data_IF_812154146296
#
_entry.id   IF_812154146296
#
_cell.length_a   1.000
_cell.length_b   1.000
_cell.length_c   1.000
_cell.angle_alpha   90.00
_cell.angle_beta   90.00
_cell.angle_gamma   90.00
#
_symmetry.space_group_name_H-M   'P 1'
#
loop_
_entity.id
_entity.type
_entity.pdbx_description
1 polymer ?
#
# COMPACT_ATOMS: atom_id res chain seq x y z
N UNK A 1 13.23 4.12 -34.08
CA UNK A 1 12.25 4.22 -32.85
C UNK A 1 10.92 2.95 -33.63
N UNK A 2 11.30 1.68 -33.18
CA UNK A 2 10.05 0.52 -33.04
C UNK A 2 10.38 -0.40 -32.24
N UNK A 3 11.23 -0.45 -31.20
CA UNK A 3 11.76 -1.67 -30.29
C UNK A 3 10.74 -1.36 -29.15
N UNK A 4 9.43 -1.12 -29.23
CA UNK A 4 8.59 -1.06 -28.25
C UNK A 4 8.62 -0.18 -26.97
N UNK A 5 9.88 0.59 -26.90
CA UNK A 5 10.40 1.31 -26.09
C UNK A 5 8.98 2.86 -25.64
N UNK A 6 8.62 2.70 -24.39
CA UNK A 6 7.57 3.97 -24.10
C UNK A 6 8.20 4.81 -23.05
N UNK A 7 7.64 6.25 -23.77
CA UNK A 7 8.23 7.40 -22.54
C UNK A 7 6.55 8.09 -22.22
N UNK A 8 6.50 8.14 -21.06
CA UNK A 8 5.50 8.70 -20.23
C UNK A 8 5.58 9.93 -19.69
N UNK A 9 4.71 11.05 -20.17
CA UNK A 9 4.71 12.56 -18.93
C UNK A 9 3.67 12.70 -18.29
N UNK A 10 3.28 12.45 -16.83
CA UNK A 10 2.13 12.33 -16.21
C UNK A 10 2.30 13.41 -15.56
N UNK A 11 1.36 14.68 -15.28
CA UNK A 11 0.74 15.40 -14.47
C UNK A 11 -0.41 15.37 -14.62
N UNK A 12 -0.54 15.55 -12.72
CA UNK A 12 -2.49 15.54 -12.40
C UNK A 12 -1.97 16.94 -11.07
N UNK A 13 -2.89 17.77 -10.97
CA UNK A 13 -2.96 18.15 -10.23
C UNK A 13 -4.50 18.16 -9.81
N UNK A 14 -4.80 18.45 -8.28
CA UNK A 14 -5.71 18.56 -7.26
C UNK A 14 -5.68 19.57 -6.47
N UNK A 15 -7.15 19.85 -5.59
CA UNK A 15 -6.85 20.87 -4.70
C UNK A 15 -5.73 20.51 -3.45
N UNK A 16 -6.02 18.53 -3.09
CA UNK A 16 -4.80 18.47 -2.28
C UNK A 16 -3.73 18.04 -2.25
N UNK A 17 -3.08 17.99 -3.92
CA UNK A 17 -2.14 17.48 -4.18
C UNK A 17 -1.68 17.92 -5.35
N UNK A 18 -0.39 17.99 -6.26
CA UNK A 18 0.25 17.80 -7.41
C UNK A 18 1.21 16.48 -7.92
N UNK A 19 1.19 15.97 -8.70
CA UNK A 19 2.09 14.58 -8.96
C UNK A 19 2.36 14.55 -9.96
N UNK A 20 4.25 14.85 -10.24
CA UNK A 20 4.42 15.02 -11.85
C UNK A 20 4.98 13.87 -11.56
N UNK A 21 5.47 13.01 -13.15
CA UNK A 21 5.99 11.83 -12.65
C UNK A 21 6.72 11.74 -14.87
N UNK A 22 7.49 11.27 -14.68
CA UNK A 22 8.21 10.70 -16.10
C UNK A 22 8.66 9.16 -15.52
N UNK A 23 8.44 8.37 -16.97
CA UNK A 23 8.60 6.90 -16.69
C UNK A 23 9.50 6.88 -18.19
N UNK A 24 10.24 6.25 -18.57
CA UNK A 24 10.75 5.29 -19.75
C UNK A 24 10.56 3.55 -19.47
N UNK A 25 10.71 3.03 -20.28
CA UNK A 25 10.70 1.11 -20.15
C UNK A 25 11.09 1.15 -21.56
N UNK A 26 12.20 -0.18 -21.52
CA UNK A 26 12.32 -0.75 -22.64
C UNK A 26 12.43 -2.07 -21.92
N UNK A 27 11.21 -2.74 -23.13
CA UNK A 27 10.62 -4.31 -22.78
C UNK A 27 11.96 -4.86 -23.18
N UNK A 28 12.42 -4.81 -24.13
CA UNK A 28 13.58 -5.70 -24.69
C UNK A 28 15.46 -5.64 -24.32
N UNK A 29 15.33 -5.82 -23.29
CA UNK A 29 16.40 -4.97 -22.67
C UNK A 29 17.97 -6.12 -23.51
N UNK A 30 18.78 -5.76 -24.00
CA UNK A 30 19.69 -7.09 -24.63
C UNK A 30 18.99 -8.28 -25.91
N UNK A 31 18.32 -7.70 -26.24
CA UNK A 31 17.69 -8.14 -27.48
C UNK A 31 17.09 -9.48 -27.61
N UNK A 32 17.97 -10.72 -26.77
CA UNK A 32 17.88 -12.03 -26.62
C UNK A 32 16.50 -12.30 -26.18
N UNK A 33 16.04 -11.74 -24.97
CA UNK A 33 15.32 -12.53 -24.13
C UNK A 33 14.31 -11.23 -23.31
N UNK A 34 13.02 -11.59 -23.36
CA UNK A 34 11.94 -10.13 -22.79
C UNK A 34 12.75 -9.97 -21.11
N UNK A 35 13.83 -8.82 -21.33
CA UNK A 35 14.07 -8.49 -19.67
C UNK A 35 13.47 -6.75 -19.95
N UNK A 36 12.25 -6.58 -18.93
CA UNK A 36 12.46 -5.16 -19.41
C UNK A 36 12.91 -4.15 -18.29
N UNK A 37 14.10 -3.13 -18.65
CA UNK A 37 14.19 -2.23 -17.99
C UNK A 37 12.96 -0.61 -18.11
N UNK A 38 12.81 -0.35 -16.63
CA UNK A 38 12.27 0.63 -16.18
C UNK A 38 13.27 1.72 -15.74
N UNK A 39 12.92 3.47 -15.67
CA UNK A 39 13.23 4.43 -15.30
C UNK A 39 12.34 4.88 -14.71
N UNK A 40 11.99 5.26 -13.16
CA UNK A 40 11.03 6.82 -13.34
C UNK A 40 11.58 7.64 -11.91
N UNK A 41 11.60 9.36 -12.70
CA UNK A 41 11.31 9.93 -11.50
C UNK A 41 9.94 10.62 -11.54
N UNK A 42 9.48 10.64 -10.15
CA UNK A 42 8.56 11.27 -9.72
C UNK A 42 8.35 12.58 -8.50
N UNK A 43 8.17 13.54 -8.49
CA UNK A 43 7.70 14.21 -7.84
C UNK A 43 6.19 14.51 -7.63
N UNK A 44 6.20 14.65 -6.17
CA UNK A 44 4.87 14.85 -5.38
C UNK A 44 4.60 15.64 -4.32
N UNK A 45 3.63 16.57 -4.37
CA UNK A 45 3.22 17.36 -2.63
C UNK A 45 2.07 17.59 -2.54
N UNK A 46 1.77 17.09 -1.33
CA UNK A 46 0.73 17.30 -1.10
C UNK A 46 0.25 18.32 -0.03
N UNK A 47 -0.64 18.66 -0.03
CA UNK A 47 -1.03 20.11 0.63
C UNK A 47 -1.61 19.96 1.93
N UNK A 48 -2.06 20.18 3.36
CA UNK A 48 -2.76 19.63 4.43
C UNK A 48 -3.68 20.22 4.40
N UNK A 49 -5.00 19.42 4.94
CA UNK A 49 -6.41 19.65 5.30
C UNK A 49 -6.25 20.64 6.18
N UNK A 50 -7.22 21.93 5.71
CA UNK A 50 -7.53 23.07 7.27
C UNK A 50 -9.21 22.34 7.46
N UNK A 51 -9.08 21.75 8.49
CA UNK A 51 -10.36 21.58 8.80
C UNK A 51 -11.28 23.05 9.20
N UNK A 52 -11.08 23.81 9.04
CA UNK A 52 -12.07 25.17 9.37
C UNK A 52 -12.38 25.89 7.95
N UNK A 53 -11.50 26.02 6.88
CA UNK A 53 -11.54 26.37 5.72
C UNK A 53 -12.30 24.94 4.67
N UNK A 54 -12.06 24.69 5.01
CA UNK A 54 -12.56 22.79 4.17
C UNK A 54 -11.54 22.63 2.89
N UNK A 55 -10.07 23.42 2.95
CA UNK A 55 -9.64 23.67 1.88
C UNK A 55 -8.12 23.54 2.26
N UNK A 56 -7.70 23.23 1.14
CA UNK A 56 -5.87 23.06 1.40
C UNK A 56 -4.44 24.34 1.87
N UNK A 57 -4.45 23.93 2.63
CA UNK A 57 -3.45 25.03 2.96
C UNK A 57 -2.19 24.83 1.90
N UNK A 58 -2.16 26.01 1.61
CA UNK A 58 -0.71 25.67 0.33
C UNK A 58 0.89 26.23 1.33
N UNK A 59 0.67 26.63 2.61
CA UNK A 59 1.87 26.84 3.09
C UNK A 59 2.00 25.76 3.78
N UNK A 60 1.66 24.86 4.31
CA UNK A 60 1.98 23.66 4.64
C UNK A 60 2.07 22.27 4.14
N UNK A 61 3.05 21.66 3.52
CA UNK A 61 2.88 20.57 2.48
C UNK A 61 4.53 19.54 2.43
N UNK A 62 3.64 18.23 2.25
CA UNK A 62 4.37 17.03 2.53
C UNK A 62 5.09 16.76 1.12
N UNK A 63 6.26 16.74 0.50
CA UNK A 63 6.70 16.69 -0.96
C UNK A 63 7.74 15.17 -0.84
N UNK A 64 7.36 14.79 -1.91
CA UNK A 64 8.15 13.37 -2.05
C UNK A 64 8.77 13.46 -3.64
N UNK A 65 10.24 13.16 -3.67
CA UNK A 65 10.57 12.97 -4.46
C UNK A 65 11.72 12.02 -4.89
N UNK A 66 11.27 11.31 -6.09
CA UNK A 66 12.45 9.73 -5.80
C UNK A 66 12.17 9.29 -7.67
N UNK A 67 13.57 8.51 -7.47
CA UNK A 67 13.66 7.83 -8.48
C UNK A 67 13.78 6.49 -8.20
N UNK A 68 13.26 5.80 -9.55
CA UNK A 68 13.30 4.01 -9.64
C UNK A 68 14.02 3.90 -11.04
N UNK A 69 14.36 2.80 -10.33
CA UNK A 69 15.68 2.19 -11.76
C UNK A 69 14.78 0.54 -11.46
N UNK A 70 14.16 -0.31 -12.49
CA UNK A 70 13.73 -1.13 -12.54
C UNK A 70 14.23 -2.57 -13.40
N UNK A 71 14.38 -3.71 -13.11
CA UNK A 71 14.75 -5.15 -13.99
C UNK A 71 13.32 -5.58 -13.68
N UNK A 72 12.77 -6.12 -14.79
CA UNK A 72 11.89 -7.31 -14.73
C UNK A 72 11.73 -8.38 -15.44
N UNK A 73 12.11 -9.98 -15.03
CA UNK A 73 12.87 -10.88 -16.17
C UNK A 73 11.52 -12.12 -16.54
N UNK A 74 10.97 -12.71 -17.30
CA UNK A 74 10.62 -13.93 -17.38
C UNK A 74 11.67 -15.18 -17.14
N UNK A 75 11.39 -16.36 -15.75
CA UNK A 75 11.81 -17.02 -15.61
C UNK A 75 11.72 -18.01 -16.79
N UNK A 76 12.76 -19.20 -17.09
CA UNK A 76 12.08 -20.40 -17.08
C UNK A 76 12.20 -21.42 -16.36
N UNK A 77 12.82 -21.16 -15.66
CA UNK A 77 13.00 -22.52 -14.24
C UNK A 77 12.14 -21.53 -13.17
N UNK A 78 11.21 -21.90 -12.29
CA UNK A 78 10.64 -23.81 -12.39
C UNK A 78 10.13 -23.97 -14.17
N UNK A 79 9.37 -22.67 -13.73
CA UNK A 79 8.27 -22.40 -15.48
C UNK A 79 8.01 -21.57 -15.62
N UNK A 80 7.65 -21.41 -17.15
CA UNK A 80 7.66 -19.80 -17.82
C UNK A 80 6.48 -19.08 -17.26
N UNK A 81 5.64 -19.08 -16.17
CA UNK A 81 4.73 -18.45 -15.78
C UNK A 81 5.42 -17.49 -14.51
N UNK A 82 7.26 -17.67 -14.35
CA UNK A 82 7.55 -16.84 -12.89
C UNK A 82 8.11 -15.75 -13.68
N UNK A 83 7.78 -14.79 -12.77
CA UNK A 83 8.49 -13.11 -13.81
C UNK A 83 9.63 -12.76 -12.49
N UNK A 84 10.87 -12.23 -12.33
CA UNK A 84 11.36 -11.96 -11.40
C UNK A 84 11.49 -10.68 -11.83
N UNK A 85 11.14 -9.41 -10.57
CA UNK A 85 11.62 -8.27 -10.49
C UNK A 85 12.46 -7.51 -9.50
N UNK A 86 13.32 -6.76 -9.97
CA UNK A 86 14.44 -6.29 -9.18
C UNK A 86 13.93 -4.86 -9.31
N UNK A 87 14.25 -3.54 -8.06
CA UNK A 87 13.90 -2.18 -8.30
C UNK A 87 15.04 -1.73 -6.95
N UNK A 88 15.59 -0.39 -7.52
CA UNK A 88 16.55 0.23 -6.76
C UNK A 88 15.66 1.71 -6.57
N UNK A 89 15.35 1.72 -5.82
CA UNK A 89 15.15 3.36 -5.44
C UNK A 89 15.32 4.13 -4.39
N UNK A 90 15.16 5.28 -4.61
CA UNK A 90 16.07 6.50 -3.61
C UNK A 90 14.43 7.48 -3.28
N UNK A 91 14.17 8.16 -1.98
CA UNK A 91 13.51 8.71 -2.05
C UNK A 91 13.48 9.72 -1.22
N UNK A 92 13.01 10.84 -1.17
CA UNK A 92 13.13 11.99 -0.56
C UNK A 92 12.10 11.98 -0.18
N UNK A 93 11.92 12.67 1.27
CA UNK A 93 10.68 12.65 2.00
C UNK A 93 10.96 14.32 2.49
N UNK A 94 10.29 15.28 2.38
CA UNK A 94 10.27 16.57 2.97
C UNK A 94 9.22 17.52 3.30
N UNK A 95 9.36 17.65 4.62
CA UNK A 95 7.58 18.09 5.51
C UNK A 95 8.18 19.05 5.79
N UNK A 96 7.22 20.36 5.79
CA UNK A 96 7.03 21.65 5.75
C UNK A 96 5.70 22.00 6.42
N UNK A 97 5.68 22.03 8.17
CA UNK A 97 4.96 22.28 8.79
C UNK A 97 3.31 21.16 8.49
N UNK A 98 3.88 20.21 8.69
CA UNK A 98 3.42 19.02 8.31
C UNK A 98 2.91 18.15 9.57
N UNK A 99 2.05 19.07 10.14
CA UNK A 99 1.74 18.08 11.45
C UNK A 99 0.05 17.28 11.46
N UNK A 100 0.09 15.88 10.94
CA UNK A 100 -0.95 14.91 10.88
C UNK A 100 -1.20 14.00 11.99
N UNK A 101 -0.28 14.43 12.89
CA UNK A 101 -0.22 13.31 14.28
C UNK A 101 0.44 11.46 13.80
N UNK A 102 0.64 11.54 12.26
CA UNK A 102 1.70 10.11 11.67
C UNK A 102 2.96 10.67 11.99
N UNK A 103 3.71 11.97 11.46
CA UNK A 103 4.85 12.21 12.12
C UNK A 103 4.86 13.05 13.49
N UNK A 104 5.85 13.09 14.25
CA UNK A 104 6.28 13.57 15.96
C UNK A 104 7.06 14.61 15.39
N UNK A 105 7.41 14.77 13.51
CA UNK A 105 8.04 16.02 13.28
C UNK A 105 7.26 16.63 12.04
N UNK A 106 7.00 17.89 12.57
CA UNK A 106 6.07 18.57 10.70
C UNK A 106 7.15 19.22 10.39
N UNK A 107 8.26 19.15 10.32
CA UNK A 107 9.50 20.20 9.80
C UNK A 107 10.48 18.97 9.53
N UNK A 108 11.15 18.46 8.49
CA UNK A 108 12.06 17.55 8.81
C UNK A 108 12.25 17.06 7.07
N UNK A 109 13.11 15.90 6.81
CA UNK A 109 13.45 15.56 5.43
C UNK A 109 14.03 14.35 6.30
N UNK A 110 13.02 12.95 5.24
CA UNK A 110 13.51 11.74 5.57
C UNK A 110 13.80 10.79 4.34
N UNK A 111 14.92 10.31 4.22
CA UNK A 111 16.06 9.78 3.06
C UNK A 111 15.35 8.05 3.06
N UNK A 112 15.09 7.57 1.67
CA UNK A 112 14.92 6.38 1.72
C UNK A 112 15.74 5.85 0.52
N UNK A 113 16.48 5.12 0.55
CA UNK A 113 17.36 3.98 -0.45
C UNK A 113 16.87 2.94 0.14
N UNK A 114 15.94 1.88 -1.05
CA UNK A 114 15.27 0.89 -0.87
C UNK A 114 15.67 -0.03 -2.33
N UNK A 115 15.81 -1.74 -1.72
CA UNK A 115 15.97 -2.20 -2.75
C UNK A 115 14.60 -3.22 -2.96
N UNK A 116 13.92 -3.55 -4.23
CA UNK A 116 12.81 -4.08 -4.03
C UNK A 116 13.19 -5.54 -4.61
N UNK A 117 12.48 -6.12 -4.08
CA UNK A 117 12.97 -8.26 -5.23
C UNK A 117 11.48 -8.23 -5.51
N UNK A 118 11.11 -8.82 -6.08
CA UNK A 118 9.77 -9.42 -6.49
C UNK A 118 9.90 -10.84 -7.26
N UNK A 119 8.84 -12.31 -6.75
CA UNK A 119 8.66 -13.38 -7.31
C UNK A 119 7.28 -13.34 -7.65
N UNK A 120 6.78 -13.41 -8.85
CA UNK A 120 5.44 -13.70 -9.30
C UNK A 120 5.22 -14.57 -9.94
N UNK A 121 4.55 -15.56 -10.03
CA UNK A 121 3.88 -16.32 -10.83
C UNK A 121 2.29 -16.46 -10.92
N UNK A 122 2.47 -16.54 -12.09
CA UNK A 122 0.75 -16.50 -12.66
C UNK A 122 0.55 -16.86 -13.97
N UNK A 123 -0.22 -17.96 -13.32
CA UNK A 123 -0.89 -19.08 -13.98
C UNK A 123 -1.86 -18.99 -14.84
N UNK A 124 -3.13 -18.09 -14.88
CA UNK A 124 -4.40 -17.63 -14.72
C UNK A 124 -4.74 -18.24 -15.75
N UNK A 125 -5.78 -18.67 -16.53
CA UNK A 125 -6.02 -19.14 -17.67
C UNK A 125 -7.50 -18.34 -18.13
N UNK A 126 -7.37 -18.48 -19.89
CA UNK A 126 -8.93 -17.94 -20.23
C UNK A 126 -8.80 -16.45 -20.54
N UNK A 127 -8.93 -15.67 -19.56
CA UNK A 127 -9.52 -14.68 -19.86
C UNK A 127 -8.62 -13.40 -18.66
N UNK A 128 -7.64 -12.91 -18.66
CA UNK A 128 -7.26 -11.77 -17.53
C UNK A 128 -8.17 -11.14 -16.44
N UNK A 129 -9.47 -10.99 -17.09
CA UNK A 129 -10.30 -10.08 -16.55
C UNK A 129 -11.31 -10.62 -15.49
N UNK A 130 -11.86 -11.93 -16.35
CA UNK A 130 -12.61 -12.83 -15.87
C UNK A 130 -11.52 -14.54 -15.74
N UNK A 131 -10.69 -14.77 -14.97
CA UNK A 131 -9.72 -15.58 -15.01
C UNK A 131 -10.98 -17.18 -14.66
N UNK A 132 -10.79 -18.26 -15.14
CA UNK A 132 -12.09 -19.42 -14.46
C UNK A 132 -11.20 -20.40 -14.21
N UNK A 133 -9.66 -20.25 -14.58
CA UNK A 133 -9.39 -21.46 -13.88
C UNK A 133 -7.28 -20.99 -13.81
N UNK A 134 -6.47 -21.73 -12.78
CA UNK A 134 -4.87 -21.58 -12.35
C UNK A 134 -4.94 -20.41 -11.14
N UNK A 135 -3.75 -19.76 -11.19
CA UNK A 135 -3.35 -19.02 -10.21
C UNK A 135 -2.64 -17.72 -9.67
N UNK A 136 -2.70 -16.73 -9.17
CA UNK A 136 -1.62 -15.87 -9.34
C UNK A 136 -0.96 -15.54 -7.89
N UNK A 137 0.14 -15.92 -7.89
CA UNK A 137 0.72 -15.87 -6.83
C UNK A 137 2.16 -14.69 -7.02
N UNK A 138 2.19 -13.56 -5.83
CA UNK A 138 3.47 -13.07 -5.74
C UNK A 138 4.27 -12.53 -4.14
N UNK A 139 5.25 -12.80 -4.16
CA UNK A 139 5.98 -12.67 -3.08
C UNK A 139 6.82 -11.36 -3.24
N UNK A 140 7.07 -10.18 -2.77
CA UNK A 140 7.80 -9.14 -2.76
C UNK A 140 8.07 -8.93 -1.45
N UNK A 141 9.69 -8.36 -1.44
CA UNK A 141 10.32 -7.61 -0.22
C UNK A 141 10.94 -6.17 -0.70
N UNK A 142 10.88 -5.42 0.23
CA UNK A 142 11.39 -3.88 -0.19
C UNK A 142 12.47 -3.85 1.61
N UNK A 143 13.78 -3.92 0.88
CA UNK A 143 14.59 -3.81 2.30
C UNK A 143 15.01 -2.71 2.23
N UNK A 144 15.68 -1.48 2.61
CA UNK A 144 16.60 -0.72 3.32
C UNK A 144 17.65 -1.01 3.26
N UNK A 145 18.96 -0.76 3.52
CA UNK A 145 20.45 -0.68 4.09
C UNK A 145 19.99 -0.65 5.49
N UNK A 146 20.86 -1.92 6.23
CA UNK A 146 20.79 -1.63 7.79
C UNK A 146 21.78 -0.19 8.05
N UNK A 147 21.31 1.02 8.38
CA UNK A 147 22.27 2.47 8.28
C UNK A 147 22.62 2.06 9.98
N UNK A 148 21.94 2.09 11.00
CA UNK A 148 22.24 1.43 12.24
C UNK A 148 23.68 1.41 12.17
N UNK A 149 23.56 0.49 11.74
CA UNK A 149 25.33 -0.59 11.86
C UNK A 149 26.45 0.43 11.07
N UNK A 150 26.49 1.56 10.60
CA UNK A 150 27.57 1.98 9.88
C UNK A 150 27.62 3.33 10.18
N UNK A 151 26.38 4.27 11.10
CA UNK A 151 26.26 5.37 11.43
C UNK A 151 26.85 6.50 12.44
N UNK A 152 27.09 4.87 13.58
CA UNK A 152 27.66 5.13 14.85
C UNK A 152 26.98 5.99 16.16
N UNK A 153 25.37 5.83 16.00
CA UNK A 153 24.76 6.45 16.98
C UNK A 153 23.82 5.64 17.65
N UNK A 154 23.80 5.75 18.85
CA UNK A 154 23.56 5.50 20.12
C UNK A 154 21.93 5.50 20.08
N UNK A 155 21.05 4.47 19.89
CA UNK A 155 19.85 4.20 19.33
C UNK A 155 18.87 3.96 20.69
N UNK A 156 19.81 3.57 21.65
CA UNK A 156 19.38 2.76 22.99
C UNK A 156 19.32 3.98 23.45
N UNK A 157 19.78 5.34 23.92
CA UNK A 157 20.13 6.54 24.75
C UNK A 157 19.40 6.96 23.70
N UNK A 158 18.90 7.24 22.51
CA UNK A 158 17.43 7.69 21.65
C UNK A 158 16.15 7.08 22.19
N UNK A 159 15.95 5.93 21.98
CA UNK A 159 14.63 5.37 22.44
C UNK A 159 13.96 5.48 24.18
N UNK A 160 14.98 5.87 24.54
CA UNK A 160 15.30 5.95 26.26
C UNK A 160 14.45 7.57 26.13
N UNK A 161 15.22 8.42 26.15
CA UNK A 161 15.02 10.04 25.39
C UNK A 161 13.40 9.96 25.10
N UNK A 162 13.30 9.49 23.90
CA UNK A 162 12.07 9.67 23.47
C UNK A 162 10.57 8.83 24.46
N UNK A 163 11.01 7.73 24.82
CA UNK A 163 9.93 7.55 25.81
C UNK A 163 9.80 8.46 26.98
N UNK A 164 10.99 9.02 27.60
CA UNK A 164 10.92 10.40 28.99
C UNK A 164 10.13 10.78 28.17
N UNK A 165 10.44 11.62 27.26
CA UNK A 165 9.35 12.96 26.16
C UNK A 165 7.88 12.49 26.65
N UNK A 166 7.77 11.19 25.73
CA UNK A 166 6.41 10.90 25.75
C UNK A 166 5.63 10.83 27.28
N UNK A 167 6.47 10.04 28.06
CA UNK A 167 5.59 10.29 29.89
C UNK A 167 5.49 11.65 29.78
N UNK A 168 6.33 12.60 30.19
CA UNK A 168 6.18 13.64 30.03
C UNK A 168 5.14 13.90 29.21
N UNK A 169 4.91 14.24 28.10
CA UNK A 169 3.30 14.76 27.63
C UNK A 169 2.42 14.05 27.99
N UNK A 170 2.55 12.90 28.18
CA UNK A 170 1.08 12.24 28.96
C UNK A 170 0.62 12.88 30.11
N UNK A 171 1.63 13.71 30.92
CA UNK A 171 1.89 14.48 32.38
C UNK A 171 0.79 15.70 31.83
N UNK A 172 1.20 16.26 30.64
CA UNK A 172 1.79 17.86 30.38
C UNK A 172 1.40 17.83 29.06
N UNK A 173 0.08 18.19 28.18
CA UNK A 173 -0.03 17.52 26.60
C UNK A 173 0.99 18.76 26.02
N UNK A 174 0.76 20.15 26.86
CA UNK A 174 1.15 21.34 26.75
C UNK A 174 2.35 21.47 26.62
N UNK A 175 3.50 20.50 27.22
CA UNK A 175 4.65 21.09 26.92
C UNK A 175 5.71 21.04 26.20
N UNK A 176 5.73 22.42 25.34
CA UNK A 176 6.39 22.70 24.48
C UNK A 176 7.96 22.01 23.87
N UNK A 177 8.55 22.33 25.42
CA UNK A 177 9.94 21.77 25.48
C UNK A 177 10.10 19.97 24.70
N UNK A 178 9.55 18.96 25.73
CA UNK A 178 9.17 17.88 25.83
C UNK A 178 8.61 17.62 24.20
N UNK A 179 7.82 18.11 23.60
CA UNK A 179 7.11 17.84 22.17
C UNK A 179 8.48 17.98 20.81
N UNK A 180 9.15 19.20 21.23
CA UNK A 180 9.95 19.47 20.40
C UNK A 180 11.25 18.56 20.56
N UNK A 181 12.30 18.50 21.78
CA UNK A 181 12.53 17.23 21.78
C UNK A 181 12.43 15.97 21.49
N UNK A 182 10.99 15.39 21.67
CA UNK A 182 10.43 14.12 20.80
C UNK A 182 10.82 14.40 19.15
N UNK A 183 10.03 15.28 18.91
CA UNK A 183 10.21 15.55 17.40
C UNK A 183 12.15 15.62 17.13
N UNK A 184 12.89 16.11 17.82
CA UNK A 184 14.45 16.11 17.30
C UNK A 184 14.81 14.82 16.96
N UNK A 185 14.57 13.75 17.91
CA UNK A 185 15.09 12.52 18.53
C UNK A 185 13.76 12.00 17.42
N UNK A 186 12.61 11.88 16.78
CA UNK A 186 12.41 11.18 16.07
C UNK A 186 12.71 11.89 14.26
N UNK A 187 13.23 12.46 14.36
CA UNK A 187 13.64 13.34 12.63
C UNK A 187 15.09 12.76 13.13
N UNK A 188 15.95 12.87 14.28
CA UNK A 188 17.08 12.04 14.00
C UNK A 188 17.42 10.17 13.61
N UNK A 189 16.30 9.65 14.60
CA UNK A 189 16.15 8.47 14.29
C UNK A 189 15.24 8.35 12.86
N UNK A 190 14.68 9.11 12.25
CA UNK A 190 14.40 8.40 10.95
C UNK A 190 14.82 9.23 9.69
N UNK A 191 16.31 10.38 9.76
CA UNK A 191 16.62 11.00 8.39
C UNK A 191 16.96 9.92 7.40
N UNK A 192 17.31 8.76 7.71
CA UNK A 192 17.75 7.46 7.18
C UNK A 192 16.53 6.96 7.80
N UNK A 193 15.64 6.37 6.50
CA UNK A 193 14.91 4.85 6.37
C UNK A 193 15.54 3.60 6.49
N UNK A 194 15.36 2.97 8.44
CA UNK A 194 15.59 1.72 7.99
C UNK A 194 14.48 0.75 7.96
N UNK A 195 14.47 0.07 7.56
CA UNK A 195 13.03 -1.34 7.34
C UNK A 195 13.41 -2.06 6.48
N UNK A 196 12.28 -3.51 6.93
CA UNK A 196 12.46 -4.20 5.82
C UNK A 196 10.87 -4.40 5.38
N UNK A 197 10.22 -4.42 4.69
CA UNK A 197 8.39 -4.67 4.08
C UNK A 197 8.51 -6.00 3.28
N UNK A 198 7.48 -6.81 3.86
CA UNK A 198 7.57 -8.26 2.84
C UNK A 198 6.32 -8.20 2.89
N UNK A 199 5.45 -8.49 1.49
CA UNK A 199 4.41 -8.71 1.03
C UNK A 199 3.87 -9.99 0.27
N UNK A 200 3.03 -10.39 0.65
CA UNK A 200 2.87 -11.75 0.16
C UNK A 200 1.11 -11.86 -0.21
N UNK A 201 0.87 -12.46 -1.83
CA UNK A 201 -0.91 -12.54 -1.98
C UNK A 201 -0.82 -13.48 -2.85
N UNK A 202 -1.72 -14.09 -2.42
CA UNK A 202 -2.21 -15.65 -3.49
C UNK A 202 -3.37 -15.54 -3.70
N UNK A 203 -3.78 -15.75 -5.06
CA UNK A 203 -5.13 -15.61 -5.86
C UNK A 203 -5.25 -17.20 -6.73
N UNK A 204 -6.01 -17.84 -6.10
CA UNK A 204 -6.91 -18.86 -7.11
C UNK A 204 -7.97 -18.74 -7.78
N UNK A 205 -8.25 -19.28 -8.86
CA UNK A 205 -9.21 -19.32 -9.74
C UNK A 205 -9.95 -20.78 -9.91
N UNK A 206 -11.06 -21.36 -9.92
CA UNK A 206 -11.51 -22.56 -9.49
C UNK A 206 -13.27 -22.73 -10.45
N UNK A 207 -12.94 -23.21 -11.66
CA UNK A 207 -14.32 -23.29 -12.05
C UNK A 207 -15.63 -24.60 -11.56
N UNK A 208 -16.77 -24.02 -11.05
CA UNK A 208 -17.33 -24.72 -10.24
C UNK A 208 -18.38 -25.48 -11.08
N UNK A 209 -18.82 -24.85 -11.92
CA UNK A 209 -19.41 -25.41 -12.90
C UNK A 209 -20.63 -24.38 -13.99
N UNK A 210 -20.02 -24.92 -15.12
CA UNK A 210 -20.61 -23.55 -16.36
C UNK A 210 -20.12 -21.87 -15.71
N UNK A 211 -18.90 -21.72 -15.86
CA UNK A 211 -18.39 -20.31 -15.73
C UNK A 211 -18.67 -19.84 -14.30
N UNK A 212 -18.70 -20.50 -13.49
CA UNK A 212 -18.71 -20.45 -12.10
C UNK A 212 -17.74 -20.23 -11.14
N UNK A 213 -17.63 -19.14 -11.17
CA UNK A 213 -15.77 -19.27 -10.26
C UNK A 213 -15.77 -18.95 -9.22
N UNK A 214 -15.32 -19.76 -8.52
CA UNK A 214 -14.72 -19.55 -7.03
C UNK A 214 -13.56 -19.16 -6.41
N UNK A 215 -12.73 -17.77 -6.26
CA UNK A 215 -11.75 -17.55 -6.59
C UNK A 215 -11.46 -17.27 -4.76
N UNK A 216 -10.94 -18.09 -3.69
CA UNK A 216 -9.94 -17.79 -2.45
C UNK A 216 -8.37 -16.53 -2.93
N UNK A 217 -8.59 -15.68 -1.98
CA UNK A 217 -7.62 -15.12 -2.11
C UNK A 217 -6.83 -14.49 -0.73
N UNK A 218 -5.95 -14.87 -0.34
CA UNK A 218 -4.91 -14.00 0.75
C UNK A 218 -3.87 -13.68 0.73
N UNK A 219 -3.76 -12.75 1.47
CA UNK A 219 -3.23 -11.57 1.35
C UNK A 219 -2.39 -11.06 2.63
N UNK A 220 -1.07 -11.02 2.96
CA UNK A 220 -0.11 -10.67 4.27
C UNK A 220 0.72 -9.57 3.88
N UNK A 221 0.85 -8.86 4.62
CA UNK A 221 1.71 -7.72 4.91
C UNK A 221 2.45 -7.17 6.11
N UNK A 222 3.70 -7.60 6.08
CA UNK A 222 4.94 -7.21 7.07
C UNK A 222 5.65 -6.04 7.41
N UNK A 223 5.90 -5.10 8.09
CA UNK A 223 6.40 -4.02 7.82
C UNK A 223 7.39 -4.27 9.63
N UNK A 224 8.68 -4.23 9.44
CA UNK A 224 9.51 -4.19 10.41
C UNK A 224 10.82 -3.44 10.47
N UNK A 225 11.38 -3.31 11.89
CA UNK A 225 12.85 -2.97 11.98
C UNK A 225 13.93 -3.67 12.11
N UNK A 226 14.85 -3.51 11.73
CA UNK A 226 16.33 -4.01 11.77
C UNK A 226 17.09 -4.37 13.20
N UNK A 227 17.02 -2.45 13.70
CA UNK A 227 17.28 -2.40 14.87
C UNK A 227 15.72 -2.30 15.60
N UNK A 228 15.14 -2.78 17.08
CA UNK A 228 14.09 -2.11 17.76
C UNK A 228 14.10 -1.25 18.36
N UNK A 229 15.61 -0.43 18.14
CA UNK A 229 15.42 0.79 18.87
C UNK A 229 15.15 1.82 18.64
N UNK A 230 15.71 1.53 17.10
CA UNK A 230 14.95 2.90 16.08
C UNK A 230 13.85 2.85 15.74
N UNK A 231 13.03 1.82 16.18
CA UNK A 231 11.36 1.52 15.90
C UNK A 231 11.12 0.96 14.74
N UNK A 232 9.71 1.24 14.19
CA UNK A 232 9.33 1.05 13.11
C UNK A 232 8.88 2.27 12.22
N UNK A 233 9.60 2.69 11.40
CA UNK A 233 8.78 3.69 10.23
C UNK A 233 7.74 4.52 10.64
N UNK A 234 7.30 5.64 10.49
CA UNK A 234 6.24 5.93 10.22
C UNK A 234 5.26 5.97 8.85
N UNK A 235 6.39 5.47 8.05
CA UNK A 235 6.14 5.81 6.52
C UNK A 235 5.32 4.25 6.20
N UNK A 236 5.19 3.61 4.71
CA UNK A 236 4.72 2.71 4.33
C UNK A 236 3.81 1.76 4.84
N UNK A 237 3.33 2.25 6.12
CA UNK A 237 2.42 1.67 6.32
C UNK A 237 0.68 1.03 5.74
N UNK A 238 0.48 0.00 7.19
CA UNK A 238 -0.51 -0.67 6.21
C UNK A 238 -2.01 0.43 6.76
N UNK A 239 -3.09 0.30 5.86
CA UNK A 239 -4.46 0.73 6.33
C UNK A 239 -4.81 -0.47 5.47
N UNK A 240 -5.93 -0.78 6.30
CA UNK A 240 -7.03 -1.68 6.24
C UNK A 240 -8.43 -1.13 6.20
N UNK A 241 -9.27 -1.27 5.08
CA UNK A 241 -10.78 -1.07 5.56
C UNK A 241 -10.96 -0.26 4.21
N UNK A 242 -12.58 -0.42 3.74
CA UNK A 242 -13.06 0.55 3.15
C UNK A 242 -12.83 -0.25 1.63
N UNK A 243 -12.79 0.78 0.34
CA UNK A 243 -13.09 0.00 -1.12
C UNK A 243 -11.69 0.29 -1.56
N UNK A 244 -10.70 0.24 -0.92
CA UNK A 244 -9.10 0.32 -1.44
C UNK A 244 -8.98 1.26 -2.46
N UNK A 245 -9.54 2.05 -2.59
CA UNK A 245 -9.45 3.25 -3.34
C UNK A 245 -8.96 4.50 -2.26
N UNK A 246 -7.67 4.19 -2.25
CA UNK A 246 -6.61 5.42 -1.48
C UNK A 246 -6.61 6.48 -2.30
N UNK A 247 -7.39 7.76 -2.21
CA UNK A 247 -7.76 9.17 -2.30
C UNK A 247 -5.88 9.48 -1.88
N UNK A 248 -4.80 8.86 -2.68
CA UNK A 248 -3.69 10.24 -3.22
C UNK A 248 -2.85 10.32 -1.77
N UNK A 249 -3.27 9.44 -0.86
CA UNK A 249 -2.04 9.55 0.43
C UNK A 249 -0.82 9.03 -0.01
N UNK A 250 -0.36 10.22 -0.45
CA UNK A 250 1.33 10.53 -1.06
C UNK A 250 2.15 9.92 0.03
N UNK A 251 2.22 9.61 1.32
CA UNK A 251 3.23 9.02 2.19
C UNK A 251 3.77 7.77 2.16
N UNK A 252 3.60 7.33 1.16
CA UNK A 252 3.41 5.60 0.55
C UNK A 252 2.90 4.85 1.47
N UNK A 253 1.76 5.03 2.37
CA UNK A 253 0.79 4.25 2.96
C UNK A 253 0.17 3.42 2.04
N UNK A 254 0.33 1.96 2.02
CA UNK A 254 -0.79 1.23 1.68
C UNK A 254 -2.08 0.42 2.29
N UNK A 255 -2.64 0.91 1.17
CA UNK A 255 -4.39 0.66 1.29
C UNK A 255 -5.03 -0.97 1.16
N UNK A 256 -5.46 -1.38 1.80
CA UNK A 256 -5.54 -2.63 1.93
C UNK A 256 -7.10 -2.56 1.94
N UNK A 257 -8.11 -2.51 0.55
CA UNK A 257 -8.96 -2.80 0.58
C UNK A 257 -9.97 -3.70 1.50
N UNK A 258 -11.06 -3.56 2.33
CA UNK A 258 -11.65 -5.07 3.15
C UNK A 258 -13.48 -4.43 2.96
N UNK A 259 -14.17 -4.94 2.13
CA UNK A 259 -15.22 -4.36 1.91
C UNK A 259 -16.40 -4.47 3.61
N UNK A 260 -16.84 -4.03 3.39
CA UNK A 260 -18.14 -3.87 4.87
C UNK A 260 -17.44 -3.36 6.12
N UNK A 261 -16.39 -2.11 5.78
CA UNK A 261 -16.26 -1.67 6.48
C UNK A 261 -15.43 0.00 6.22
N UNK A 262 -15.36 1.05 6.93
CA UNK A 262 -15.19 2.06 6.30
C UNK A 262 -13.56 2.13 5.86
N UNK A 263 -13.46 3.33 5.34
CA UNK A 263 -11.86 3.58 4.62
C UNK A 263 -11.26 3.82 5.85
N UNK A 264 -9.83 2.84 5.98
CA UNK A 264 -8.64 2.95 6.91
C UNK A 264 -9.26 2.13 8.62
N UNK A 265 -10.36 2.29 8.41
CA UNK A 265 -10.88 2.00 9.78
C UNK A 265 -10.43 0.95 10.57
N UNK A 266 -10.14 0.11 10.31
CA UNK A 266 -9.21 -1.40 10.54
C UNK A 266 -7.84 -1.37 10.85
N UNK A 267 -7.69 -0.07 10.48
CA UNK A 267 -6.13 0.53 11.48
C UNK A 267 -6.48 1.48 12.64
N UNK A 268 -4.61 1.35 13.08
CA UNK A 268 -5.21 2.96 13.93
C UNK A 268 -4.80 4.12 12.72
N UNK A 269 -4.95 5.26 13.00
CA UNK A 269 -4.67 6.80 12.63
C UNK A 269 -3.86 6.60 12.31
N UNK A 270 -2.50 6.16 12.43
CA UNK A 270 -0.83 5.85 11.43
C UNK A 270 -1.04 4.85 10.88
N UNK A 271 -2.04 4.14 10.75
CA UNK A 271 -1.70 2.39 9.96
C UNK A 271 -1.01 1.04 10.90
N UNK A 272 -1.38 -0.12 10.55
CA UNK A 272 -0.84 -0.73 11.13
C UNK A 272 0.83 -0.76 10.38
N UNK A 273 2.03 -2.06 11.05
CA UNK A 273 3.14 -2.38 10.67
C UNK A 273 2.92 -3.89 10.28
N UNK A 274 1.74 -4.98 10.66
CA UNK A 274 1.19 -5.97 9.83
C UNK A 274 0.15 -5.56 9.67
N UNK A 275 -0.26 -6.58 8.25
CA UNK A 275 -2.18 -7.00 7.94
C UNK A 275 -2.08 -8.59 7.53
N UNK A 276 -3.16 -8.80 7.68
CA UNK A 276 -3.37 -9.94 7.28
C UNK A 276 -4.63 -9.82 6.40
N UNK A 277 -5.62 -10.50 5.29
CA UNK A 277 -6.76 -10.28 4.95
C UNK A 277 -6.81 -11.50 3.93
N UNK A 278 -7.97 -12.33 4.15
CA UNK A 278 -9.19 -13.43 3.69
C UNK A 278 -9.96 -12.86 2.76
N UNK A 279 -10.20 -13.55 1.37
CA UNK A 279 -11.16 -13.07 1.07
C UNK A 279 -11.61 -14.22 0.03
N UNK A 280 -13.04 -14.54 -0.01
CA UNK A 280 -13.77 -15.68 -0.93
C UNK A 280 -14.85 -15.31 -1.58
N UNK A 281 -14.71 -15.34 -2.62
CA UNK A 281 -15.17 -14.43 -3.72
C UNK A 281 -15.90 -15.75 -4.77
N UNK A 282 -17.17 -15.31 -4.73
CA UNK A 282 -18.43 -16.45 -5.99
C UNK A 282 -18.73 -15.68 -6.82
N UNK A 283 -18.18 -15.70 -7.81
CA UNK A 283 -18.21 -15.23 -9.18
C UNK A 283 -18.85 -15.48 -10.45
N UNK A 284 -19.96 -15.35 -10.91
CA UNK A 284 -20.79 -15.67 -12.05
C UNK A 284 -20.91 -14.89 -12.81
N UNK A 285 -20.62 -15.10 -14.43
CA UNK A 285 -20.38 -13.94 -15.57
C UNK A 285 -21.78 -13.95 -16.05
N UNK A 286 -22.49 -12.33 -16.29
CA UNK A 286 -23.59 -12.09 -16.98
C UNK A 286 -22.92 -11.85 -17.99
N UNK A 287 -22.05 -11.90 -18.92
CA UNK A 287 -21.76 -11.32 -20.34
C UNK A 287 -19.95 -10.96 -19.96
N UNK A 288 -19.92 -12.40 -20.81
CA UNK A 288 -18.48 -12.07 -21.70
C UNK A 288 -17.77 -11.39 -22.78
N UNK A 289 -18.14 -10.54 -23.19
CA UNK A 289 -18.47 -10.10 -25.09
C UNK A 289 -17.28 -9.23 -24.68
N UNK A 290 -16.40 -9.18 -25.40
CA UNK A 290 -15.57 -8.10 -26.03
C UNK A 290 -15.36 -6.68 -25.70
N UNK A 291 -16.81 -6.41 -25.87
CA UNK A 291 -17.12 -4.43 -25.56
C UNK A 291 -17.21 -4.40 -24.46
N UNK A 292 -18.02 -5.43 -23.41
CA UNK A 292 -18.05 -5.46 -22.08
C UNK A 292 -18.25 -6.61 -21.69
N UNK A 293 -17.46 -6.58 -20.29
CA UNK A 293 -17.32 -7.96 -19.16
C UNK A 293 -17.92 -7.13 -18.37
N UNK A 294 -19.14 -8.03 -18.23
CA UNK A 294 -20.21 -7.85 -16.87
C UNK A 294 -20.50 -9.49 -16.16
N UNK A 295 -19.88 -8.79 -14.40
CA UNK A 295 -20.13 -10.59 -13.59
C UNK A 295 -20.99 -9.83 -12.47
N UNK A 296 -21.45 -10.70 -11.01
CA UNK A 296 -21.58 -10.47 -10.09
C UNK A 296 -20.99 -11.65 -9.84
N UNK A 297 -21.19 -10.68 -8.04
CA UNK A 297 -19.72 -11.75 -7.00
C UNK A 297 -20.91 -11.99 -5.82
N UNK A 298 -20.81 -13.05 -5.05
CA UNK A 298 -20.94 -13.04 -3.59
C UNK A 298 -19.49 -12.98 -3.27
N UNK A 299 -19.00 -12.58 -2.08
CA UNK A 299 -18.03 -12.43 -1.23
C UNK A 299 -18.08 -12.82 0.32
N UNK A 300 -17.36 -13.27 0.98
CA UNK A 300 -16.87 -13.45 2.17
C UNK A 300 -15.13 -12.54 3.09
N UNK A 301 -15.10 -12.15 3.49
CA UNK A 301 -13.63 -11.26 3.79
C UNK A 301 -13.20 -11.07 5.11
N UNK A 302 -12.53 -11.25 5.92
CA UNK A 302 -11.65 -10.86 6.85
C UNK A 302 -10.35 -10.73 6.90
N UNK A 303 -10.30 -9.62 7.71
CA UNK A 303 -9.04 -9.21 7.84
C UNK A 303 -8.49 -8.37 9.10
N UNK A 304 -7.50 -7.74 9.02
CA UNK A 304 -7.27 -7.15 10.41
C UNK A 304 -5.87 -6.51 10.30
N UNK A 305 -5.10 -5.25 11.14
CA UNK A 305 -4.27 -5.03 11.08
C UNK A 305 -3.49 -4.78 12.48
N UNK A 306 -1.93 -5.05 12.64
CA UNK A 306 -1.53 -4.67 13.81
C UNK A 306 -0.20 -3.92 13.96
N UNK A 307 -0.03 -3.48 15.09
CA UNK A 307 1.01 -2.54 15.57
C UNK A 307 2.66 -3.37 15.69
N UNK A 308 2.62 -4.52 16.48
CA UNK A 308 3.46 -4.93 16.77
C UNK A 308 3.37 -6.97 16.73
N UNK A 309 4.49 -7.35 15.98
CA UNK A 309 4.77 -9.01 15.69
C UNK A 309 4.04 -9.62 16.93
N UNK A 310 4.36 -9.23 18.62
CA UNK A 310 3.99 -9.42 19.85
C UNK A 310 1.81 -9.76 19.86
N UNK A 311 1.31 -9.01 19.52
CA UNK A 311 -0.03 -9.02 19.22
C UNK A 311 -0.47 -9.47 17.95
N UNK A 312 0.28 -10.30 16.85
CA UNK A 312 -0.20 -10.64 15.70
C UNK A 312 -0.72 -11.85 16.06
N UNK A 313 -2.26 -11.98 15.49
CA UNK A 313 -2.72 -13.20 15.41
C UNK A 313 -3.51 -13.25 14.43
N UNK A 314 -3.12 -14.13 13.60
CA UNK A 314 -4.22 -14.35 12.05
C UNK A 314 -5.48 -14.28 11.39
N UNK A 315 -6.11 -15.40 13.18
CA UNK A 315 -7.43 -15.91 13.40
C UNK A 315 -8.22 -14.60 14.04
N UNK A 316 -7.83 -14.05 14.61
CA UNK A 316 -8.48 -12.67 15.09
C UNK A 316 -8.90 -11.16 13.79
N UNK A 317 -9.85 -11.67 13.34
CA UNK A 317 -10.14 -11.13 11.57
C UNK A 317 -11.87 -10.14 12.32
N UNK A 318 -11.43 -9.24 11.70
CA UNK A 318 -13.15 -8.41 11.41
C UNK A 318 -13.56 -8.68 10.07
N UNK A 319 -14.61 -9.39 10.22
CA UNK A 319 -15.41 -10.39 8.98
C UNK A 319 -16.59 -9.31 8.66
N UNK A 320 -16.67 -9.67 7.19
CA UNK A 320 -17.93 -9.28 5.99
C UNK A 320 -17.92 -10.38 5.48
N UNK A 321 -19.22 -10.06 4.67
CA UNK A 321 -20.24 -10.32 3.69
C UNK A 321 -20.70 -9.26 2.85
N UNK A 322 -21.06 -9.67 1.75
CA UNK A 322 -21.68 -9.30 0.69
C UNK A 322 -21.93 -9.24 -1.07
N UNK A 323 -22.07 -8.90 -1.50
CA UNK A 323 -23.12 -8.95 -3.17
C UNK A 323 -22.17 -7.45 -3.42
N UNK A 324 -21.66 -8.27 -4.77
CA UNK A 324 -20.90 -7.18 -5.74
C UNK A 324 -21.20 -6.97 -7.48
N UNK A 325 -21.05 -6.10 -8.23
CA UNK A 325 -20.97 -6.21 -9.61
C UNK A 325 -19.72 -5.61 -10.04
N UNK A 326 -19.12 -6.09 -11.02
CA UNK A 326 -18.43 -5.60 -11.95
C UNK A 326 -18.82 -5.30 -13.45
N UNK A 327 -18.50 -4.54 -13.98
CA UNK A 327 -18.19 -4.18 -15.57
C UNK A 327 -16.98 -3.64 -15.40
N UNK A 328 -16.34 -4.15 -16.83
CA UNK A 328 -15.19 -3.76 -17.34
C UNK A 328 -15.23 -3.65 -18.79
N UNK A 329 -15.40 -2.49 -19.70
CA UNK A 329 -14.86 -2.17 -20.57
C UNK A 329 -14.25 -1.63 -20.90
N UNK A 330 -13.25 -2.05 -21.86
CA UNK A 330 -11.79 -1.53 -22.28
C UNK A 330 -11.67 -0.16 -22.76
N UNK A 331 -12.33 0.60 -22.58
CA UNK A 331 -12.23 2.47 -22.37
C UNK A 331 -12.44 2.74 -21.48
N UNK A 332 -12.98 2.25 -20.20
CA UNK A 332 -13.09 2.95 -18.88
C UNK A 332 -12.44 1.84 -17.51
N UNK A 333 -11.56 0.36 -18.03
CA UNK A 333 -10.98 0.39 -17.15
C UNK A 333 -12.66 -1.24 -16.08
N UNK A 334 -11.93 -1.37 -15.38
CA UNK A 334 -12.46 -2.53 -14.00
C UNK A 334 -13.56 -1.06 -13.32
N UNK A 335 -14.77 -1.02 -13.36
CA UNK A 335 -15.78 -0.40 -12.69
C UNK A 335 -16.86 -1.37 -11.47
N UNK A 336 -17.07 -1.04 -10.34
CA UNK A 336 -17.63 -2.02 -9.81
C UNK A 336 -18.97 -1.47 -8.55
N UNK A 337 -19.25 -2.22 -7.77
CA UNK A 337 -20.39 -1.65 -7.13
C UNK A 337 -20.21 -2.97 -5.71
N UNK A 338 -19.81 -2.99 -4.37
CA UNK A 338 -19.81 -4.01 -3.48
C UNK A 338 -20.96 -3.19 -2.40
N UNK A 339 -21.93 -4.08 -2.28
CA UNK A 339 -22.55 -4.25 -0.46
C UNK A 339 -22.02 -4.90 0.32
N UNK A 340 -21.46 -4.52 1.31
CA UNK A 340 -20.89 -5.12 2.23
C UNK A 340 -21.47 -5.19 3.44
N UNK A 341 -21.96 -5.90 4.17
CA UNK A 341 -22.13 -5.70 5.82
C UNK A 341 -21.16 -6.29 6.79
N UNK A 342 -20.77 -5.51 7.81
CA UNK A 342 -19.86 -5.89 8.52
C UNK A 342 -19.79 -6.16 9.53
N UNK A 343 -19.81 -7.72 10.04
CA UNK A 343 -20.08 -8.14 11.20
C UNK A 343 -19.42 -7.67 12.65
N UNK A 344 -18.34 -7.11 12.75
CA UNK A 344 -17.89 -7.13 14.04
C UNK A 344 -17.73 -5.69 14.02
N UNK A 345 -17.10 -4.90 15.08
CA UNK A 345 -17.30 -3.91 15.64
C UNK A 345 -15.83 -3.33 14.76
N UNK A 346 -15.60 -2.12 14.29
CA UNK A 346 -14.21 -1.24 14.23
C UNK A 346 -13.64 -1.14 15.39
N UNK A 347 -12.28 -1.00 15.59
CA UNK A 347 -11.46 -1.16 16.85
C UNK A 347 -11.81 0.16 17.93
N UNK A 348 -11.99 0.04 18.67
CA UNK A 348 -11.96 0.92 20.19
C UNK A 348 -14.14 0.92 19.71
N UNK A 349 -14.78 0.68 19.02
CA UNK A 349 -16.18 0.31 19.31
C UNK A 349 -16.95 -1.39 19.65
N UNK A 350 -17.89 -0.63 19.93
CA UNK A 350 -18.75 -2.35 20.91
C UNK A 350 -20.33 -2.37 19.75
N UNK A 351 -20.21 -1.78 18.73
CA UNK A 351 -20.96 -2.04 18.11
C UNK A 351 -20.69 -2.43 16.68
N UNK A 352 -21.29 -3.45 16.02
CA UNK A 352 -21.20 -4.02 15.05
C UNK A 352 -21.41 -2.76 14.12
N UNK A 353 -20.43 -3.00 12.74
CA UNK A 353 -20.41 -1.78 11.51
C UNK A 353 -21.63 -1.57 11.08
N UNK A 354 -22.34 -2.96 10.49
CA UNK A 354 -23.54 -2.88 9.15
C UNK A 354 -23.01 -2.87 8.17
N UNK A 355 -23.82 -2.32 6.93
CA UNK A 355 -23.76 -2.09 5.78
C UNK A 355 -23.06 -0.99 5.12
N UNK A 356 -22.60 -1.14 4.61
CA UNK A 356 -21.10 -0.27 3.40
C UNK A 356 -21.76 -0.17 1.74
N UNK A 357 -21.65 0.83 1.04
CA UNK A 357 -21.70 0.78 0.15
C UNK A 357 -20.08 1.16 -0.42
N UNK A 358 -19.42 0.53 -1.07
CA UNK A 358 -18.16 0.76 -2.10
C UNK A 358 -17.93 0.70 -3.40
N UNK A 359 -17.48 1.61 -3.94
CA UNK A 359 -17.50 2.14 -5.44
C UNK A 359 -15.87 1.37 -6.01
N UNK A 360 -15.69 0.45 -6.48
CA UNK A 360 -14.41 1.02 -7.22
C UNK A 360 -14.28 1.21 -8.81
N UNK A 361 -13.53 1.71 -8.88
CA UNK A 361 -12.57 2.77 -10.23
C UNK A 361 -11.20 2.48 -10.51
N UNK A 362 -11.19 1.34 -11.18
CA UNK A 362 -10.09 1.02 -11.82
C UNK A 362 -9.72 1.74 -13.35
N UNK A 363 -9.26 2.77 -12.43
CA UNK A 363 -8.34 3.74 -13.34
C UNK A 363 -7.17 2.94 -14.34
N UNK A 364 -7.68 2.69 -15.53
CA UNK A 364 -6.85 2.45 -16.39
C UNK A 364 -6.08 3.74 -17.23
N UNK A 365 -5.11 3.60 -17.00
CA UNK A 365 -3.92 4.72 -17.78
C UNK A 365 -2.84 4.55 -18.09
#
# INVERSE_FOLDING_TARGET
>A
MGDGQKLALRLQASRFFQTYSFSFSEPWLGGKRPVQFSASISHTKQFLFDRFTGNADRSRSFNITGITLGLAKRLTVPDNYFTLSQALSYQVYDLNNYNTGLFTFGDGSSKNLSYTIGLTRNNTRIDPIYPTGGSNFSITAKLSPPWSLFDGKDYEALAEDREEQERLLSLDPTDVDAANRRSEIDQERFNWLEFYKVNFKADWYTEITKDLVLRPSVEFGFLGAYNNDRGVIPFERFFVGGDGLGNFALDGRQVVQLRGYPNQSLSTQDGGSIYNKFSLELRYPITLKASAKIYALGFLEGGNSYNSFRDFNPFNVKRSAGLGVRIFMPAFGLLGIDFGHGFDPIPGGTVKNGWETHFIIGQQF
#
